data_IF_385641262167
#
_entry.id   IF_385641262167
#
_cell.length_a   1.000
_cell.length_b   1.000
_cell.length_c   1.000
_cell.angle_alpha   90.00
_cell.angle_beta   90.00
_cell.angle_gamma   90.00
#
_symmetry.space_group_name_H-M   'P 1'
#
loop_
_entity.id
_entity.type
_entity.pdbx_description
1 polymer ?
#
# COMPACT_ATOMS: atom_id res chain seq x y z
N UNK A 1 3.87 -8.59 16.73
CA UNK A 1 3.59 -7.13 15.68
C UNK A 1 4.29 -7.45 14.74
N UNK A 2 3.91 -6.78 13.61
CA UNK A 2 4.36 -6.97 11.94
C UNK A 2 5.69 -6.06 11.99
N UNK A 3 6.49 -5.97 11.86
CA UNK A 3 7.62 -4.72 10.94
C UNK A 3 7.79 -5.19 9.31
N UNK A 4 7.21 -3.65 8.94
CA UNK A 4 7.65 -3.19 7.60
C UNK A 4 8.48 -2.91 7.24
N UNK A 5 9.40 -2.50 6.42
CA UNK A 5 10.47 -1.99 6.16
C UNK A 5 10.27 -1.28 4.37
N UNK A 6 10.12 -0.44 4.21
CA UNK A 6 9.87 0.34 3.00
C UNK A 6 11.46 0.30 2.40
N UNK A 7 11.57 -0.07 1.10
CA UNK A 7 12.57 -0.30 0.15
C UNK A 7 12.06 -0.06 -1.69
N UNK A 8 13.92 0.20 -2.00
CA UNK A 8 13.38 0.54 -3.52
C UNK A 8 14.29 -0.60 -4.69
N UNK A 9 15.29 -1.59 -3.43
CA UNK A 9 15.89 -2.50 -4.78
C UNK A 9 16.17 -3.79 -3.79
N UNK A 10 16.98 -5.05 -4.41
CA UNK A 10 16.91 -5.79 -3.95
C UNK A 10 18.10 -6.26 -2.75
N UNK A 11 18.87 -5.28 -2.70
CA UNK A 11 19.87 -5.30 -1.77
C UNK A 11 19.03 -4.85 -0.33
N UNK A 12 18.74 -3.19 -0.80
CA UNK A 12 17.62 -3.36 0.85
C UNK A 12 16.60 -4.35 1.02
N UNK A 13 16.17 -4.83 0.05
CA UNK A 13 15.18 -6.17 0.45
C UNK A 13 16.00 -7.42 0.88
N UNK A 14 16.91 -7.55 0.96
CA UNK A 14 17.87 -8.95 1.53
C UNK A 14 18.42 -7.87 2.74
N UNK A 15 18.77 -6.86 3.21
CA UNK A 15 19.29 -6.14 4.21
C UNK A 15 17.90 -6.09 5.35
N UNK A 16 16.92 -5.98 4.99
CA UNK A 16 15.40 -6.03 5.73
C UNK A 16 15.14 -7.33 6.23
N UNK A 17 15.03 -8.54 5.11
CA UNK A 17 15.09 -9.92 5.64
C UNK A 17 15.69 -10.09 6.36
N UNK A 18 17.40 -9.67 6.28
CA UNK A 18 18.61 -10.52 7.06
C UNK A 18 18.39 -9.89 9.15
N UNK A 19 18.06 -8.58 9.07
CA UNK A 19 17.60 -7.83 10.13
C UNK A 19 16.18 -8.17 10.84
N UNK A 20 15.67 -9.23 10.41
CA UNK A 20 14.28 -9.49 11.06
C UNK A 20 12.88 -9.02 10.39
N UNK A 21 12.77 -8.65 9.59
CA UNK A 21 11.62 -7.62 9.03
C UNK A 21 10.84 -9.31 8.29
N UNK A 22 9.34 -8.79 8.59
CA UNK A 22 7.80 -9.50 8.46
C UNK A 22 7.49 -9.17 6.91
N UNK A 23 7.50 -8.38 6.64
CA UNK A 23 7.63 -8.17 5.02
C UNK A 23 7.96 -6.84 4.97
N UNK A 24 8.43 -6.66 3.48
CA UNK A 24 8.70 -4.93 2.73
C UNK A 24 8.04 -4.45 1.95
N UNK A 25 7.64 -3.45 2.13
CA UNK A 25 7.24 -2.52 1.03
C UNK A 25 8.00 -1.85 -0.35
N UNK A 26 7.97 -2.34 -1.17
CA UNK A 26 8.79 -2.47 -2.62
C UNK A 26 8.16 -0.83 -3.42
N UNK A 27 9.09 0.15 -3.58
CA UNK A 27 8.68 1.17 -4.16
C UNK A 27 9.90 1.76 -4.86
N UNK A 28 9.57 2.40 -5.92
CA UNK A 28 10.74 2.94 -6.60
C UNK A 28 10.71 4.87 -6.07
N UNK A 29 11.37 5.36 -6.78
CA UNK A 29 12.10 6.58 -6.40
C UNK A 29 11.67 7.47 -5.26
N UNK A 30 11.78 6.27 -4.01
CA UNK A 30 11.29 6.76 -2.56
C UNK A 30 11.39 7.91 -2.00
N UNK A 31 12.75 8.31 -2.57
CA UNK A 31 13.27 9.45 -1.70
C UNK A 31 12.66 10.72 -2.07
N UNK A 32 12.50 10.92 -3.56
CA UNK A 32 12.37 12.27 -4.49
C UNK A 32 10.86 12.44 -4.29
N UNK A 33 9.56 11.15 -4.78
CA UNK A 33 8.26 11.63 -4.94
C UNK A 33 7.52 10.90 -3.74
N UNK A 34 8.44 10.30 -3.04
CA UNK A 34 7.19 9.47 -2.10
C UNK A 34 7.03 8.30 -2.56
N UNK A 35 7.74 7.59 -3.52
CA UNK A 35 7.77 6.54 -4.06
C UNK A 35 6.47 6.71 -5.37
N UNK A 36 7.15 5.53 -6.29
CA UNK A 36 6.48 4.86 -7.31
C UNK A 36 6.39 3.54 -7.68
N UNK A 37 5.91 3.12 -8.59
CA UNK A 37 5.57 1.39 -8.80
C UNK A 37 6.88 1.18 -9.39
N UNK A 38 7.60 0.41 -8.63
CA UNK A 38 8.52 -0.28 -9.04
C UNK A 38 8.83 -1.38 -10.76
N UNK A 39 9.66 -1.23 -11.75
CA UNK A 39 9.88 -2.16 -12.44
C UNK A 39 9.32 -3.68 -12.33
N UNK A 40 8.67 -4.95 -13.30
CA UNK A 40 8.53 -5.78 -13.26
C UNK A 40 9.47 -6.74 -12.87
N UNK A 41 10.98 -6.11 -13.48
CA UNK A 41 12.10 -6.97 -12.65
C UNK A 41 12.32 -6.54 -11.96
N UNK A 42 12.46 -5.76 -10.93
CA UNK A 42 12.59 -5.75 -9.89
C UNK A 42 11.98 -5.98 -8.72
N UNK A 43 10.63 -6.12 -8.86
CA UNK A 43 9.01 -6.90 -8.20
C UNK A 43 9.64 -8.04 -8.34
N UNK A 44 9.96 -8.87 -9.36
CA UNK A 44 10.37 -10.53 -9.82
C UNK A 44 11.14 -10.88 -8.79
N UNK A 45 12.88 -9.85 -8.65
CA UNK A 45 13.74 -10.38 -8.29
C UNK A 45 13.66 -9.80 -6.49
N UNK A 46 12.93 -8.87 -5.85
CA UNK A 46 12.73 -8.70 -4.72
C UNK A 46 11.94 -10.40 -4.22
N UNK A 47 11.38 -10.34 -4.75
CA UNK A 47 10.07 -11.90 -4.44
C UNK A 47 10.56 -12.66 -4.23
N UNK A 48 12.04 -12.84 -4.91
CA UNK A 48 12.83 -14.05 -4.36
C UNK A 48 13.81 -14.28 -3.51
N UNK A 49 13.80 -13.21 -2.52
CA UNK A 49 14.50 -12.30 -1.21
C UNK A 49 14.19 -13.43 -0.64
N UNK A 50 12.38 -13.80 -0.21
CA UNK A 50 12.32 -14.96 0.28
C UNK A 50 11.94 -14.36 1.92
N UNK A 51 11.33 -12.95 1.85
CA UNK A 51 11.01 -12.46 2.83
C UNK A 51 9.43 -12.96 3.95
N UNK A 52 9.69 -13.29 4.95
CA UNK A 52 8.46 -14.44 5.61
C UNK A 52 7.06 -14.00 4.52
N UNK A 53 6.82 -12.58 4.88
CA UNK A 53 5.54 -12.39 4.33
C UNK A 53 5.61 -11.57 3.43
N UNK A 54 6.15 -11.74 2.59
CA UNK A 54 6.90 -11.39 1.11
C UNK A 54 6.66 -9.61 1.03
N UNK A 55 6.76 -9.41 -0.24
CA UNK A 55 6.37 -8.24 -0.46
C UNK A 55 5.62 -7.89 -0.94
N UNK A 56 5.34 -6.49 -0.68
CA UNK A 56 4.32 -5.19 -0.72
C UNK A 56 4.43 -4.31 -1.65
N UNK A 57 3.82 -4.17 -2.92
CA UNK A 57 4.39 -3.66 -3.81
C UNK A 57 3.22 -1.99 -4.09
N UNK A 58 3.88 -0.83 -4.09
CA UNK A 58 3.22 -0.20 -4.17
C UNK A 58 2.92 0.89 -5.82
N UNK A 59 1.97 0.48 -6.18
CA UNK A 59 1.10 0.99 -7.12
C UNK A 59 0.95 2.78 -7.34
N UNK A 60 1.82 3.46 -7.56
CA UNK A 60 1.61 4.82 -7.72
C UNK A 60 2.69 5.44 -9.49
N UNK A 61 1.48 5.47 -10.62
CA UNK A 61 2.28 6.31 -11.61
C UNK A 61 3.19 7.28 -11.62
N UNK A 62 2.65 7.74 -10.64
CA UNK A 62 3.37 9.57 -10.48
C UNK A 62 3.32 10.15 -9.14
N UNK A 63 4.57 11.12 -8.77
CA UNK A 63 4.53 11.94 -7.49
C UNK A 63 3.06 12.61 -7.42
N UNK A 64 2.91 13.36 -6.42
CA UNK A 64 1.82 14.68 -6.76
C UNK A 64 0.72 14.01 -5.83
N UNK A 65 -0.59 14.77 -6.27
CA UNK A 65 -2.04 14.49 -6.19
C UNK A 65 -2.36 12.74 -6.19
N UNK A 66 -2.82 12.36 -5.47
CA UNK A 66 -3.78 10.83 -5.61
C UNK A 66 -4.90 11.12 -6.03
N UNK A 67 -5.55 12.43 -7.13
CA UNK A 67 -6.73 12.08 -8.07
C UNK A 67 -6.18 11.47 -9.09
N UNK A 68 -6.66 10.73 -10.06
CA UNK A 68 -5.81 10.44 -10.93
C UNK A 68 -6.85 9.91 -12.27
N UNK A 69 -6.67 10.89 -13.48
CA UNK A 69 -7.10 10.92 -14.74
C UNK A 69 -7.18 8.85 -15.17
N UNK A 70 -8.44 8.83 -15.73
CA UNK A 70 -8.72 8.41 -16.66
C UNK A 70 -7.92 6.94 -17.34
N UNK A 71 -7.00 7.55 -17.86
CA UNK A 71 -5.37 6.60 -18.49
C UNK A 71 -4.54 6.49 -17.14
N UNK A 72 -4.51 7.19 -16.19
CA UNK A 72 -3.77 7.09 -15.25
C UNK A 72 -4.20 5.80 -14.06
N UNK A 73 -5.64 6.04 -13.78
CA UNK A 73 -6.37 4.63 -13.60
C UNK A 73 -6.32 3.34 -14.31
N UNK A 74 -5.98 3.43 -15.48
CA UNK A 74 -6.17 2.16 -16.33
C UNK A 74 -4.66 1.55 -16.08
N UNK A 75 -3.37 2.93 -16.27
CA UNK A 75 -2.53 1.99 -15.85
C UNK A 75 -2.01 1.49 -14.82
N UNK A 76 -2.59 1.91 -13.58
CA UNK A 76 -2.52 1.41 -12.07
C UNK A 76 -3.31 0.18 -11.90
N UNK A 77 -4.41 -0.61 -12.67
CA UNK A 77 -4.78 -1.52 -13.02
C UNK A 77 -4.01 -2.85 -13.72
N UNK A 78 -3.37 -2.37 -14.63
CA UNK A 78 -2.28 -2.82 -15.87
C UNK A 78 -0.91 -3.72 -14.16
N UNK A 79 -0.92 -2.47 -13.76
CA UNK A 79 0.40 -1.98 -12.71
C UNK A 79 -0.05 -3.82 -11.70
N UNK A 80 -1.50 -3.29 -11.15
CA UNK A 80 -1.78 -4.49 -9.90
C UNK A 80 -1.31 -5.62 -10.46
N UNK A 81 -1.96 -6.20 -11.66
CA UNK A 81 -1.56 -7.34 -12.43
C UNK A 81 -0.44 -8.04 -12.57
N UNK A 82 0.21 -6.71 -13.02
CA UNK A 82 1.75 -6.70 -13.50
C UNK A 82 3.04 -7.23 -12.12
N UNK A 83 2.26 -6.30 -11.36
CA UNK A 83 3.28 -6.92 -9.63
C UNK A 83 2.59 -7.74 -9.07
N UNK A 84 1.54 -8.50 -9.16
CA UNK A 84 1.37 -10.29 -8.92
C UNK A 84 1.55 -11.17 -9.56
N UNK A 85 1.84 -11.03 -10.93
CA UNK A 85 2.21 -11.79 -11.70
C UNK A 85 3.92 -12.10 -11.50
N UNK A 86 4.53 -10.97 -11.56
CA UNK A 86 5.49 -10.74 -10.84
C UNK A 86 6.63 -11.25 -9.47
N UNK A 87 5.64 -11.97 -8.85
CA UNK A 87 5.29 -12.63 -7.40
C UNK A 87 5.05 -11.44 -5.88
N UNK A 88 4.13 -10.66 -6.38
CA UNK A 88 4.39 -9.81 -5.39
C UNK A 88 3.56 -10.61 -4.37
N UNK A 89 3.45 -10.77 -2.91
CA UNK A 89 2.45 -10.69 -1.88
C UNK A 89 1.62 -10.06 -1.66
N UNK A 90 1.42 -8.61 -1.79
CA UNK A 90 0.48 -7.59 -1.94
C UNK A 90 0.63 -6.59 -2.70
N UNK A 91 -0.63 -6.02 -3.27
CA UNK A 91 -0.55 -4.16 -3.29
C UNK A 91 -0.61 -3.30 -2.49
N UNK A 92 0.01 -2.13 -2.50
CA UNK A 92 -0.57 -0.78 -2.14
C UNK A 92 -1.06 -0.01 -3.09
N UNK A 93 -2.09 0.56 -2.75
CA UNK A 93 -3.25 0.78 -3.78
C UNK A 93 -3.81 2.55 -3.20
N UNK A 94 -4.36 3.40 -3.93
CA UNK A 94 -5.37 3.82 -4.00
C UNK A 94 -5.84 5.33 -4.44
N UNK A 95 -7.17 5.64 -4.26
CA UNK A 95 -7.44 6.85 -5.34
C UNK A 95 -8.62 7.24 -4.34
N UNK A 96 -8.02 8.84 -4.42
CA UNK A 96 -9.25 9.57 -3.92
C UNK A 96 -10.03 10.79 -5.16
N UNK A 97 -11.04 10.99 -4.71
CA UNK A 97 -12.06 12.08 -5.54
C UNK A 97 -11.30 13.55 -5.34
N UNK A 98 -11.94 14.70 -6.12
CA UNK A 98 -11.32 16.19 -6.41
C UNK A 98 -12.32 16.43 -4.90
N UNK A 99 -12.90 16.40 -4.45
CA UNK A 99 -13.84 16.06 -2.75
C UNK A 99 -13.62 15.76 -1.66
N UNK A 100 -11.89 15.28 -1.76
CA UNK A 100 -11.53 14.59 -0.89
C UNK A 100 -11.67 13.31 -0.08
N UNK A 101 -12.68 12.40 -0.87
CA UNK A 101 -13.32 11.32 -0.86
C UNK A 101 -12.26 10.34 -1.49
N UNK A 102 -12.50 8.76 -0.59
CA UNK A 102 -12.22 7.56 -1.58
C UNK A 102 -13.04 7.90 -2.81
N UNK A 103 -12.31 7.37 -4.06
CA UNK A 103 -12.58 7.11 -5.36
C UNK A 103 -13.03 6.02 -5.14
N UNK A 104 -14.50 5.45 -4.98
CA UNK A 104 -15.28 4.28 -4.78
C UNK A 104 -14.80 3.23 -6.00
N UNK A 105 -15.16 3.64 -6.82
CA UNK A 105 -15.03 2.72 -8.03
C UNK A 105 -13.83 2.26 -8.78
N UNK A 106 -13.38 3.47 -8.53
CA UNK A 106 -11.67 2.61 -8.66
C UNK A 106 -10.50 2.39 -7.96
N UNK A 107 -10.85 1.94 -6.62
CA UNK A 107 -10.79 1.99 -5.57
C UNK A 107 -11.00 -0.02 -5.56
N UNK A 108 -11.67 0.19 -5.68
CA UNK A 108 -12.99 -1.42 -5.87
C UNK A 108 -12.08 -2.31 -7.69
N UNK A 109 -12.03 -1.04 -8.34
CA UNK A 109 -11.38 -1.92 -9.38
C UNK A 109 -10.23 -2.30 -9.79
N UNK A 110 -9.25 -1.68 -8.40
CA UNK A 110 -8.13 -2.24 -8.36
C UNK A 110 -7.94 -3.25 -7.23
N UNK A 111 -8.92 -3.45 -6.16
CA UNK A 111 -8.89 -4.80 -5.47
C UNK A 111 -9.64 -5.66 -6.26
N UNK A 112 -10.55 -5.28 -7.10
CA UNK A 112 -10.78 -6.82 -7.99
C UNK A 112 -9.67 -7.52 -8.77
N UNK A 113 -9.05 -6.01 -9.19
CA UNK A 113 -8.10 -6.51 -10.30
C UNK A 113 -6.97 -7.80 -9.56
N UNK A 114 -6.41 -7.25 -8.02
CA UNK A 114 -5.51 -8.05 -7.49
C UNK A 114 -6.10 -9.60 -7.08
N UNK A 115 -7.42 -9.47 -6.42
CA UNK A 115 -7.83 -10.79 -6.80
C UNK A 115 -7.85 -11.86 -7.51
N UNK A 116 -8.53 -11.08 -8.81
CA UNK A 116 -8.84 -11.80 -10.18
C UNK A 116 -7.19 -12.13 -10.22
N UNK A 117 -6.52 -11.64 -10.42
CA UNK A 117 -4.86 -12.61 -10.56
C UNK A 117 -4.71 -13.32 -9.31
N UNK A 118 -4.86 -12.73 -8.08
CA UNK A 118 -4.16 -13.94 -7.14
C UNK A 118 -4.53 -14.99 -7.71
N UNK A 119 -5.89 -15.56 -7.78
CA UNK A 119 -7.01 -16.62 -7.97
C UNK A 119 -5.64 -16.98 -9.53
N UNK A 120 -5.76 -16.35 -10.34
CA UNK A 120 -5.00 -17.06 -11.53
C UNK A 120 -3.51 -17.66 -11.53
N UNK A 121 -2.69 -16.75 -10.28
CA UNK A 121 -1.85 -17.50 -9.91
C UNK A 121 -1.89 -18.86 -9.02
N UNK A 122 -2.96 -18.74 -8.87
CA UNK A 122 -2.89 -19.83 -7.57
C UNK A 122 -2.29 -19.22 -6.00
N UNK A 123 -2.41 -17.77 -5.84
CA UNK A 123 -2.11 -17.27 -4.54
C UNK A 123 -2.60 -16.66 -4.13
N UNK A 124 -2.48 -16.30 -2.30
CA UNK A 124 -3.36 -14.81 -2.01
C UNK A 124 -2.48 -14.28 -1.94
N UNK A 125 -3.17 -12.64 -1.92
CA UNK A 125 -2.81 -11.60 -2.38
C UNK A 125 -3.44 -10.27 -0.92
N UNK A 126 -2.53 -9.57 -0.64
CA UNK A 126 -3.16 -8.70 0.45
C UNK A 126 -2.99 -7.07 -0.49
N UNK A 127 -3.97 -6.69 0.10
CA UNK A 127 -4.87 -5.25 -0.81
C UNK A 127 -4.59 -4.29 0.51
N UNK A 128 -3.36 -3.13 0.34
CA UNK A 128 -3.27 -1.99 1.14
C UNK A 128 -3.96 -0.59 0.56
N UNK A 129 -4.39 -0.16 1.20
CA UNK A 129 -4.90 1.49 1.07
C UNK A 129 -3.67 2.16 1.44
N UNK A 130 -3.49 2.52 0.57
CA UNK A 130 -1.77 3.67 1.04
C UNK A 130 -2.06 5.09 1.58
N UNK A 131 -1.52 5.82 1.61
CA UNK A 131 -1.05 7.48 2.44
C UNK A 131 -2.32 8.45 1.88
N UNK A 132 -2.80 8.25 0.52
CA UNK A 132 -4.36 9.00 0.22
C UNK A 132 -4.96 8.65 1.52
N UNK A 133 -5.13 7.76 2.12
CA UNK A 133 -5.99 7.99 3.49
C UNK A 133 -5.75 8.82 4.52
N UNK A 134 -4.43 9.47 4.72
CA UNK A 134 -4.14 10.68 5.56
C UNK A 134 -4.75 12.22 5.00
N UNK A 135 -5.21 12.09 3.35
CA UNK A 135 -5.88 13.29 2.52
C UNK A 135 -7.27 13.47 2.97
N UNK A 136 -7.89 12.35 3.32
CA UNK A 136 -9.17 12.35 3.20
C UNK A 136 -10.17 12.69 4.51
N UNK A 137 -11.14 13.19 3.86
CA UNK A 137 -12.07 14.18 5.07
C UNK A 137 -12.57 13.74 6.02
N UNK A 138 -12.63 12.49 5.76
CA UNK A 138 -13.40 11.56 7.08
C UNK A 138 -12.99 10.12 6.93
N UNK A 139 -11.99 10.15 7.82
CA UNK A 139 -10.88 8.63 8.14
C UNK A 139 -11.84 7.90 8.80
N UNK A 140 -13.02 7.71 8.93
CA UNK A 140 -13.88 6.68 9.62
C UNK A 140 -14.90 6.20 8.76
N UNK A 141 -15.30 7.35 7.58
CA UNK A 141 -16.13 6.63 6.51
C UNK A 141 -15.56 6.04 5.83
N UNK A 142 -13.82 6.46 5.22
CA UNK A 142 -13.08 5.81 4.81
C UNK A 142 -12.99 4.47 5.35
N UNK A 143 -13.24 4.16 6.51
CA UNK A 143 -12.43 2.78 6.81
C UNK A 143 -13.61 1.93 6.68
N UNK A 144 -15.01 2.40 6.91
CA UNK A 144 -16.49 1.52 6.54
C UNK A 144 -16.23 1.23 5.28
N UNK A 145 -15.52 2.20 4.36
CA UNK A 145 -15.77 2.08 2.91
C UNK A 145 -14.63 0.93 2.69
N UNK A 146 -13.55 0.91 3.07
CA UNK A 146 -12.58 -0.10 2.68
C UNK A 146 -12.58 -1.17 3.14
N UNK A 147 -13.20 -1.59 4.83
CA UNK A 147 -14.01 -2.59 4.82
C UNK A 147 -14.63 -3.36 4.44
N UNK A 148 -15.68 -2.50 3.78
CA UNK A 148 -16.81 -3.03 2.25
C UNK A 148 -16.11 -3.62 1.43
N UNK A 149 -15.01 -2.88 0.77
CA UNK A 149 -14.53 -3.62 -0.36
C UNK A 149 -13.26 -4.49 -0.20
N UNK A 150 -13.11 -5.05 1.34
CA UNK A 150 -12.15 -5.98 1.64
C UNK A 150 -10.63 -5.69 1.55
N UNK A 151 -10.83 -4.17 1.96
CA UNK A 151 -9.39 -4.59 1.88
C UNK A 151 -8.24 -5.12 3.64
N UNK A 152 -7.77 -5.30 3.00
CA UNK A 152 -6.74 -6.22 4.33
C UNK A 152 -6.26 -4.77 5.30
N UNK A 153 -5.65 -4.02 4.78
CA UNK A 153 -5.10 -2.85 5.83
C UNK A 153 -5.33 -1.38 5.28
N UNK A 154 -4.80 -0.49 5.82
CA UNK A 154 -4.74 1.00 5.68
C UNK A 154 -3.24 1.11 5.91
N UNK A 155 -2.42 2.05 5.39
CA UNK A 155 -1.62 2.69 5.88
C UNK A 155 -1.18 4.01 6.45
N UNK A 156 -1.47 4.84 7.76
CA UNK A 156 -1.76 5.78 7.37
C UNK A 156 -0.52 6.34 8.87
N UNK A 157 -0.46 7.96 9.17
CA UNK A 157 0.36 8.42 10.32
C UNK A 157 -0.50 9.15 11.63
N UNK A 158 -1.90 8.65 10.51
CA UNK A 158 -3.20 9.70 11.32
C UNK A 158 -3.64 10.38 11.07
N UNK A 159 -3.19 11.46 10.00
CA UNK A 159 -3.12 12.57 9.52
C UNK A 159 -2.41 13.53 9.94
N UNK A 160 -1.00 13.00 10.44
CA UNK A 160 0.15 13.94 10.59
C UNK A 160 1.43 13.81 9.92
N UNK A 161 2.00 14.14 9.98
CA UNK A 161 3.15 14.69 9.29
C UNK A 161 3.70 13.23 9.67
N UNK A 162 4.21 13.22 10.87
CA UNK A 162 4.84 11.63 11.55
C UNK A 162 3.43 11.40 12.40
N UNK A 163 4.29 9.54 12.99
CA UNK A 163 3.41 8.48 13.91
C UNK A 163 3.78 9.48 15.11
N UNK A 164 4.81 9.95 15.99
CA UNK A 164 4.02 10.58 17.05
C UNK A 164 3.30 11.19 17.25
N UNK A 165 3.12 12.11 16.45
CA UNK A 165 2.43 13.40 15.81
C UNK A 165 0.61 12.96 16.01
N UNK A 166 0.32 11.73 15.12
CA UNK A 166 -0.66 10.73 14.80
C UNK A 166 -1.12 9.84 16.09
N UNK A 167 -0.33 9.53 16.53
CA UNK A 167 -0.69 9.24 18.14
C UNK A 167 -2.26 8.70 18.32
N UNK A 168 -2.97 10.11 18.68
CA UNK A 168 -4.47 9.64 19.14
C UNK A 168 -5.31 9.14 18.48
N UNK A 169 -4.88 9.48 16.98
CA UNK A 169 -5.50 9.32 15.76
C UNK A 169 -5.75 7.86 15.24
N UNK A 170 -4.59 7.31 15.40
CA UNK A 170 -4.23 6.50 14.75
C UNK A 170 -4.56 5.26 16.23
N UNK A 171 -4.83 5.61 17.66
CA UNK A 171 -5.49 4.81 18.60
C UNK A 171 -7.05 4.64 18.21
N UNK A 172 -7.89 5.74 17.96
CA UNK A 172 -9.09 6.16 17.61
C UNK A 172 -9.53 5.00 16.68
N UNK A 173 -8.53 5.47 15.77
CA UNK A 173 -8.71 4.53 14.04
C UNK A 173 -8.68 2.67 14.36
N UNK A 174 -7.79 2.85 15.18
CA UNK A 174 -7.49 0.90 15.51
C UNK A 174 -8.82 0.20 16.30
N UNK A 175 -9.08 1.31 17.22
CA UNK A 175 -10.19 1.39 18.36
C UNK A 175 -11.46 0.51 17.33
N UNK A 176 -11.80 1.54 16.37
CA UNK A 176 -12.69 1.65 15.34
C UNK A 176 -12.83 0.69 14.38
N UNK A 177 -11.69 0.39 13.67
CA UNK A 177 -11.68 -0.79 13.49
C UNK A 177 -11.78 -2.00 13.56
N UNK A 178 -11.74 -2.12 15.32
CA UNK A 178 -11.99 -3.12 15.88
C UNK A 178 -11.75 -4.80 15.15
N UNK A 179 -10.48 -4.87 14.70
CA UNK A 179 -9.70 -5.71 13.71
C UNK A 179 -10.36 -6.42 12.59
N UNK A 180 -11.31 -5.53 12.43
CA UNK A 180 -12.11 -5.88 10.41
C UNK A 180 -11.55 -5.36 9.50
N UNK A 181 -10.25 -4.36 9.91
CA UNK A 181 -9.07 -4.03 8.66
C UNK A 181 -7.88 -3.83 9.79
N UNK A 182 -6.58 -3.85 9.25
CA UNK A 182 -5.71 -3.64 10.58
C UNK A 182 -5.12 -1.90 9.91
N UNK A 183 -4.59 -1.52 10.79
CA UNK A 183 -4.10 -0.30 10.66
C UNK A 183 -2.51 -0.05 10.79
N UNK A 184 -2.28 0.13 9.81
CA UNK A 184 -0.27 -0.17 10.02
C UNK A 184 0.01 1.30 10.13
N UNK A 185 0.96 1.27 11.37
CA UNK A 185 1.29 3.21 11.56
C UNK A 185 2.42 2.78 10.34
N UNK A 186 2.96 4.02 9.30
CA UNK A 186 3.79 4.43 8.49
C UNK A 186 4.75 6.15 8.96
N UNK A 187 5.41 5.87 8.32
CA UNK A 187 6.47 7.28 8.90
C UNK A 187 6.90 7.10 10.47
N UNK A 188 7.36 5.75 11.00
CA UNK A 188 7.68 5.03 12.32
C UNK A 188 9.41 6.67 12.56
N UNK A 189 10.08 6.26 11.56
CA UNK A 189 11.45 6.70 11.28
C UNK A 189 11.14 7.36 9.64
N UNK A 190 11.44 8.99 9.77
CA UNK A 190 12.15 9.22 8.37
C UNK A 190 13.86 9.50 8.68
N UNK A 191 14.46 8.67 8.11
CA UNK A 191 15.90 8.86 7.90
C UNK A 191 16.16 10.41 7.79
N UNK A 192 16.92 11.26 8.38
CA UNK A 192 17.53 12.89 8.46
C UNK A 192 17.79 12.91 6.58
#
# INVERSE_FOLDING_TARGET
>A
MTVEIAVQDVEGARIAHEEGADRVELCAALMGTGGLTPSFGMIQACSHVGVPQGVQVLIRPRGGSFVFADEEKYVQIADVRSAILAGASGVVVGGMTEDGRIDVPFTRALAEAARNEAVRCNRKVQVTYHRAFDMLDDQFAALDTLIELGFTRVLTSGGAACVPDGLGRLRELSEYAAGRIQIQACLLYTSP
#
